data_IF_180951065729
#
_entry.id   IF_180951065729
#
_cell.length_a   1.000
_cell.length_b   1.000
_cell.length_c   1.000
_cell.angle_alpha   90.00
_cell.angle_beta   90.00
_cell.angle_gamma   90.00
#
_symmetry.space_group_name_H-M   'P 1'
#
loop_
_entity.id
_entity.type
_entity.pdbx_description
1 polymer ?
#
# COMPACT_ATOMS: atom_id res chain seq x y z
N UNK A 1 -4.41 -4.20 28.64
CA UNK A 1 -5.16 -3.66 27.62
C UNK A 1 -5.21 -3.03 26.45
N UNK A 2 -4.91 -3.97 25.73
CA UNK A 2 -3.96 -3.69 24.10
C UNK A 2 -5.94 -2.81 23.51
N UNK A 3 -5.69 -1.99 23.11
CA UNK A 3 -6.60 -0.98 22.32
C UNK A 3 -6.50 -1.14 21.18
N UNK A 4 -7.88 -2.11 21.10
CA UNK A 4 -7.93 -2.20 19.48
C UNK A 4 -7.76 -0.50 18.27
N UNK A 5 -7.05 0.28 18.76
CA UNK A 5 -7.25 1.43 18.42
C UNK A 5 -6.50 0.97 15.98
N UNK A 6 -6.70 0.10 15.90
CA UNK A 6 -5.92 0.14 14.47
C UNK A 6 -6.95 0.28 13.30
N UNK A 7 -8.37 -0.39 14.08
CA UNK A 7 -9.29 -0.05 13.10
C UNK A 7 -10.24 1.52 13.22
N UNK A 8 -10.34 2.15 14.81
CA UNK A 8 -11.06 3.38 14.94
C UNK A 8 -10.86 4.28 14.00
N UNK A 9 -9.45 4.53 14.14
CA UNK A 9 -9.32 5.87 13.70
C UNK A 9 -9.40 5.61 11.62
N UNK A 10 -8.96 4.87 11.09
CA UNK A 10 -9.84 4.60 9.69
C UNK A 10 -11.08 4.41 9.31
N UNK A 11 -11.82 4.17 10.53
CA UNK A 11 -13.26 4.35 10.26
C UNK A 11 -13.99 5.46 10.46
N UNK A 12 -13.05 6.36 11.65
CA UNK A 12 -13.31 7.95 11.44
C UNK A 12 -13.24 8.70 10.45
N UNK A 13 -12.05 8.71 10.07
CA UNK A 13 -11.17 9.55 8.72
C UNK A 13 -12.53 8.85 7.35
N UNK A 14 -13.14 7.55 7.05
CA UNK A 14 -14.09 7.37 6.13
C UNK A 14 -15.33 7.54 6.52
N UNK A 15 -16.13 8.30 7.40
CA UNK A 15 -16.56 8.73 7.72
C UNK A 15 -17.21 10.32 7.58
N UNK A 16 -15.92 10.49 7.89
CA UNK A 16 -15.40 12.14 7.46
C UNK A 16 -15.44 12.43 6.04
N UNK A 17 -14.34 11.80 5.58
CA UNK A 17 -14.93 11.83 4.04
C UNK A 17 -15.76 11.70 3.67
N UNK A 18 -16.49 10.54 3.63
CA UNK A 18 -18.45 10.71 3.09
C UNK A 18 -19.04 11.76 3.83
N UNK A 19 -18.92 12.37 4.63
CA UNK A 19 -20.11 13.24 5.44
C UNK A 19 -19.42 14.18 4.12
N UNK A 20 -18.19 14.61 4.28
CA UNK A 20 -17.72 16.04 3.33
C UNK A 20 -18.09 15.60 1.61
N UNK A 21 -17.76 14.34 1.00
CA UNK A 21 -18.65 13.91 -0.25
C UNK A 21 -19.78 14.23 -0.44
N UNK A 22 -20.89 13.75 0.62
CA UNK A 22 -22.36 13.97 1.01
C UNK A 22 -22.41 15.28 0.73
N UNK A 23 -22.09 16.17 2.15
CA UNK A 23 -22.10 17.73 1.82
C UNK A 23 -21.79 18.42 0.36
N UNK A 24 -20.44 18.03 -0.26
CA UNK A 24 -20.45 18.85 -1.55
C UNK A 24 -21.57 18.31 -2.43
N UNK A 25 -21.82 16.95 -2.50
CA UNK A 25 -23.34 16.50 -3.20
C UNK A 25 -24.35 17.44 -3.45
N UNK A 26 -24.56 17.61 -1.87
CA UNK A 26 -25.87 18.67 -1.39
C UNK A 26 -25.74 20.19 -1.89
N UNK A 27 -24.60 20.24 -2.60
CA UNK A 27 -24.35 21.53 -2.91
C UNK A 27 -23.79 22.93 -2.26
N UNK A 28 -23.88 22.58 -1.08
CA UNK A 28 -23.93 23.39 0.06
C UNK A 28 -22.31 24.22 0.09
N UNK A 29 -21.41 23.77 -0.73
CA UNK A 29 -19.86 24.29 -0.09
C UNK A 29 -19.27 24.15 -1.53
N UNK A 30 -18.89 25.11 -1.89
CA UNK A 30 -18.11 26.07 -3.58
C UNK A 30 -16.73 24.92 -3.35
N UNK A 31 -16.26 24.54 -1.95
CA UNK A 31 -14.63 24.33 -2.06
C UNK A 31 -14.03 23.62 -3.34
N UNK A 32 -12.98 23.24 -3.66
CA UNK A 32 -11.82 22.86 -4.39
C UNK A 32 -12.36 20.83 -3.51
N UNK A 33 -12.15 19.72 -4.35
CA UNK A 33 -12.47 18.77 -4.06
C UNK A 33 -10.96 17.97 -3.26
N UNK A 34 -9.97 18.90 -3.52
CA UNK A 34 -9.09 18.81 -3.16
C UNK A 34 -9.13 19.16 -1.63
N UNK A 35 -10.18 19.54 -1.24
CA UNK A 35 -10.18 20.05 0.44
C UNK A 35 -11.15 18.89 1.10
N UNK A 36 -12.13 18.10 0.33
CA UNK A 36 -12.64 16.68 0.71
C UNK A 36 -11.88 15.93 0.77
N UNK A 37 -10.47 15.55 0.18
CA UNK A 37 -9.62 14.83 0.44
C UNK A 37 -8.69 14.72 1.36
N UNK A 38 -8.64 15.69 1.71
CA UNK A 38 -7.27 16.19 3.10
C UNK A 38 -7.37 14.89 3.81
N UNK A 39 -8.33 14.41 4.58
CA UNK A 39 -8.43 13.03 5.54
C UNK A 39 -7.51 12.03 4.91
N UNK A 40 -8.41 11.87 3.79
CA UNK A 40 -7.04 10.86 2.81
C UNK A 40 -5.94 10.57 2.71
N UNK A 41 -5.61 12.29 2.48
CA UNK A 41 -4.40 12.49 1.85
C UNK A 41 -2.99 12.32 2.78
N UNK A 42 -3.98 12.94 4.29
CA UNK A 42 -3.09 12.49 5.59
C UNK A 42 -2.85 11.03 5.64
N UNK A 43 -3.72 10.27 6.11
CA UNK A 43 -3.73 8.64 6.24
C UNK A 43 -2.61 8.11 4.87
N UNK A 44 -2.75 8.67 3.73
CA UNK A 44 -1.85 8.25 2.68
C UNK A 44 -0.36 8.72 2.98
N UNK A 45 -0.01 9.86 3.14
CA UNK A 45 1.28 10.52 3.72
C UNK A 45 1.49 9.80 4.77
N UNK A 46 1.13 9.21 6.31
CA UNK A 46 1.45 8.95 7.29
C UNK A 46 1.96 7.31 6.94
N UNK A 47 1.25 6.72 6.11
CA UNK A 47 1.40 5.27 5.61
C UNK A 47 2.76 5.38 4.82
N UNK A 48 3.00 6.56 3.48
CA UNK A 48 4.14 6.16 3.26
C UNK A 48 5.04 6.73 4.24
N UNK A 49 5.37 7.77 4.95
CA UNK A 49 6.39 7.86 5.72
C UNK A 49 6.70 6.87 6.51
N UNK A 50 5.88 5.65 6.59
CA UNK A 50 5.89 4.61 7.94
C UNK A 50 6.70 3.59 7.05
N UNK A 51 5.99 3.07 5.59
CA UNK A 51 6.64 2.75 4.80
C UNK A 51 8.01 3.34 4.67
N UNK A 52 8.73 4.48 4.31
CA UNK A 52 10.01 5.15 4.50
C UNK A 52 11.04 4.30 5.50
N UNK A 53 10.40 5.38 6.63
CA UNK A 53 10.97 4.82 8.33
C UNK A 53 11.05 3.27 8.29
N UNK A 54 10.31 2.47 8.28
CA UNK A 54 10.61 1.28 8.28
C UNK A 54 12.10 0.95 6.97
N UNK A 55 11.67 1.27 5.92
CA UNK A 55 12.99 0.73 4.83
C UNK A 55 14.35 1.26 5.35
N UNK A 56 14.21 2.49 6.22
CA UNK A 56 15.28 3.63 6.58
C UNK A 56 15.96 2.52 7.74
N UNK A 57 14.70 2.07 8.77
CA UNK A 57 15.60 1.09 9.96
C UNK A 57 16.06 -0.27 9.64
N UNK A 58 15.56 -0.78 8.77
CA UNK A 58 15.62 -2.05 8.37
C UNK A 58 17.06 -1.91 7.47
N UNK A 59 17.37 -1.11 6.40
CA UNK A 59 18.53 -0.80 5.81
C UNK A 59 19.78 -0.73 6.90
N UNK A 60 19.32 0.02 7.59
CA UNK A 60 20.49 0.12 8.94
C UNK A 60 20.85 -1.19 9.40
N UNK A 61 20.01 -1.67 9.91
CA UNK A 61 20.18 -3.43 10.74
C UNK A 61 20.74 -4.30 9.74
N UNK A 62 20.60 -4.92 8.42
CA UNK A 62 21.15 -5.67 7.82
C UNK A 62 21.27 -5.45 6.14
N UNK A 63 22.83 -4.92 6.04
CA UNK A 63 23.36 -5.09 4.96
C UNK A 63 23.28 -5.88 3.68
N UNK A 64 23.25 -7.19 4.01
CA UNK A 64 23.51 -8.30 3.58
C UNK A 64 22.33 -8.71 2.37
N UNK A 65 21.18 -8.09 3.14
CA UNK A 65 19.67 -8.60 2.83
C UNK A 65 19.33 -7.35 1.95
N UNK A 66 19.50 -6.06 1.69
CA UNK A 66 19.15 -4.74 2.34
C UNK A 66 18.49 -4.70 0.38
N UNK A 67 18.84 -5.61 -0.21
CA UNK A 67 18.21 -5.70 -1.71
C UNK A 67 16.60 -6.33 -2.29
N UNK A 68 16.32 -7.18 -1.51
CA UNK A 68 15.60 -8.04 -1.44
C UNK A 68 14.24 -7.26 -0.39
N UNK A 69 14.90 -6.81 0.48
CA UNK A 69 13.55 -6.09 1.65
C UNK A 69 13.48 -4.41 1.19
N UNK A 70 14.53 -3.86 0.05
CA UNK A 70 14.31 -2.69 -0.42
C UNK A 70 13.29 -2.78 -1.42
N UNK A 71 13.37 -3.60 -2.45
CA UNK A 71 12.57 -3.89 -3.48
C UNK A 71 11.53 -4.44 -3.09
N UNK A 72 10.69 -5.07 -1.96
CA UNK A 72 9.68 -5.42 -1.73
C UNK A 72 8.93 -3.76 -0.72
N UNK A 73 10.02 -3.05 -0.51
CA UNK A 73 8.93 -1.92 0.17
C UNK A 73 8.30 -0.90 -0.66
N UNK A 74 9.63 -0.99 -1.67
CA UNK A 74 9.26 0.02 -2.59
C UNK A 74 8.04 -0.13 -4.04
N UNK A 75 7.67 -1.91 -3.78
CA UNK A 75 6.36 -2.64 -4.10
C UNK A 75 5.00 -1.80 -3.35
N UNK A 76 5.29 -1.80 -2.00
CA UNK A 76 4.27 -1.25 -1.59
C UNK A 76 3.89 0.35 -2.16
N UNK A 77 5.34 1.08 -1.84
CA UNK A 77 5.07 2.90 -1.78
C UNK A 77 4.71 2.42 -3.27
N UNK A 78 4.62 2.02 -4.49
CA UNK A 78 4.68 2.06 -5.56
C UNK A 78 2.92 1.50 -5.83
N UNK A 79 2.15 0.64 -4.85
CA UNK A 79 0.77 0.44 -4.93
C UNK A 79 0.08 1.63 -4.30
N UNK A 80 0.51 2.19 -3.22
CA UNK A 80 0.11 3.89 -2.35
C UNK A 80 0.00 4.70 -3.10
N UNK A 81 1.15 4.77 -3.99
CA UNK A 81 1.37 6.18 -5.19
C UNK A 81 0.10 5.63 -6.54
N UNK A 82 -0.29 4.38 -6.16
CA UNK A 82 -1.05 4.11 -7.48
C UNK A 82 -2.52 4.25 -7.45
N UNK A 83 -2.76 4.20 -5.58
CA UNK A 83 -4.13 4.75 -5.04
C UNK A 83 -4.84 5.86 -5.11
N UNK A 84 -3.43 6.73 -4.77
CA UNK A 84 -3.45 8.21 -4.46
C UNK A 84 -4.08 8.80 -6.19
N UNK A 85 -3.39 8.22 -7.45
CA UNK A 85 -3.84 8.31 -8.60
C UNK A 85 -4.77 7.98 -9.29
N UNK A 86 -5.68 6.85 -8.78
CA UNK A 86 -6.66 6.49 -8.51
C UNK A 86 -7.58 7.12 -8.18
N UNK A 87 -7.47 7.82 -6.81
CA UNK A 87 -8.24 8.69 -5.91
C UNK A 87 -8.79 10.31 -6.43
N UNK A 88 -7.49 10.31 -7.00
CA UNK A 88 -7.72 11.85 -7.52
C UNK A 88 -8.17 11.61 -9.09
N UNK A 89 -8.28 10.79 -10.11
CA UNK A 89 -8.98 10.57 -10.77
C UNK A 89 -10.51 10.19 -10.73
N UNK A 90 -10.80 9.75 -9.68
CA UNK A 90 -11.96 9.43 -9.73
C UNK A 90 -12.85 10.55 -8.82
N UNK A 91 -11.89 11.94 -8.46
CA UNK A 91 -12.33 12.81 -7.77
C UNK A 91 -12.63 14.22 -9.33
N UNK A 92 -11.60 14.19 -10.30
CA UNK A 92 -11.62 14.66 -11.21
C UNK A 92 -12.94 14.23 -12.44
N UNK A 93 -13.40 12.94 -11.97
CA UNK A 93 -14.67 12.53 -12.70
C UNK A 93 -16.11 12.70 -12.15
N UNK A 94 -15.68 13.00 -10.02
CA UNK A 94 -16.84 13.19 -9.81
C UNK A 94 -17.13 15.09 -9.66
N UNK A 95 -15.97 15.68 -10.30
CA UNK A 95 -16.33 17.25 -10.17
C UNK A 95 -17.28 17.26 -11.25
N UNK A 96 -17.34 16.59 -12.26
CA UNK A 96 -18.33 16.86 -13.71
C UNK A 96 -17.29 17.75 -14.57
N UNK A 97 -16.03 18.26 -14.19
CA UNK A 97 -15.84 18.87 -15.20
C UNK A 97 -15.11 18.40 -16.33
N UNK A 98 -14.79 17.22 -16.94
CA UNK A 98 -14.45 16.55 -17.89
C UNK A 98 -15.40 15.39 -18.42
N UNK A 99 -16.01 14.81 -19.84
CA UNK A 99 -16.29 13.75 -20.15
C UNK A 99 -15.27 12.71 -20.28
N UNK A 100 -14.69 12.20 -19.17
CA UNK A 100 -13.64 10.90 -19.31
C UNK A 100 -13.92 10.00 -19.35
N UNK A 101 -13.70 8.71 -20.31
CA UNK A 101 -14.51 7.75 -20.82
C UNK A 101 -14.17 7.03 -19.45
N UNK A 102 -14.66 6.14 -18.78
CA UNK A 102 -15.05 5.37 -17.34
C UNK A 102 -13.99 4.27 -17.81
N UNK A 103 -13.34 4.49 -19.36
CA UNK A 103 -11.99 3.19 -19.10
C UNK A 103 -10.50 3.76 -18.79
N UNK A 104 -10.65 5.32 -18.44
CA UNK A 104 -9.16 5.74 -17.93
C UNK A 104 -8.98 5.56 -16.45
N UNK A 105 -10.50 5.56 -15.63
CA UNK A 105 -10.71 5.17 -14.47
C UNK A 105 -10.02 3.82 -13.99
N UNK A 106 -10.40 2.89 -14.68
CA UNK A 106 -10.30 1.41 -14.58
C UNK A 106 -8.44 0.87 -14.48
N UNK A 107 -8.08 1.90 -15.52
CA UNK A 107 -6.79 1.56 -15.81
C UNK A 107 -5.41 1.65 -14.36
N UNK A 108 -5.99 2.32 -13.52
CA UNK A 108 -5.52 2.00 -12.28
C UNK A 108 -5.83 0.96 -11.31
N UNK A 109 -7.15 0.28 -11.48
CA UNK A 109 -7.11 -0.84 -10.96
C UNK A 109 -6.60 -1.89 -11.63
N UNK A 110 -6.40 -2.07 -12.78
CA UNK A 110 -6.20 -3.17 -13.59
C UNK A 110 -4.29 -3.15 -13.27
N UNK A 111 -3.87 -2.39 -13.00
CA UNK A 111 -2.42 -2.20 -12.70
C UNK A 111 -2.11 -2.20 -11.05
N UNK A 112 -2.97 -2.12 -10.30
CA UNK A 112 -2.89 -2.05 -9.14
C UNK A 112 -3.23 -3.62 -8.29
N UNK A 113 -4.08 -4.40 -9.56
CA UNK A 113 -4.70 -5.88 -9.40
C UNK A 113 -2.89 -6.61 -10.17
N UNK A 114 -2.42 -6.47 -11.18
CA UNK A 114 -1.02 -6.78 -11.43
C UNK A 114 -0.04 -6.69 -10.49
N UNK A 115 -0.07 -5.70 -10.03
CA UNK A 115 1.22 -5.22 -8.80
C UNK A 115 0.81 -6.31 -7.71
N UNK A 116 -0.35 -6.79 -7.16
CA UNK A 116 -0.95 -7.22 -5.97
C UNK A 116 -0.37 -8.88 -6.47
N UNK A 117 -0.40 -9.05 -7.86
CA UNK A 117 -0.31 -11.06 -8.24
C UNK A 117 0.64 -10.98 -8.46
N UNK A 118 1.41 -10.02 -8.65
CA UNK A 118 3.54 -9.92 -8.76
C UNK A 118 4.13 -10.20 -7.81
N UNK A 119 3.36 -9.47 -6.59
CA UNK A 119 3.88 -9.76 -5.26
C UNK A 119 3.39 -10.66 -4.68
N UNK A 120 2.59 -11.47 -4.89
CA UNK A 120 2.13 -12.78 -4.21
C UNK A 120 2.87 -13.42 -4.66
N UNK A 121 2.99 -13.66 -6.31
CA UNK A 121 4.48 -14.45 -6.75
C UNK A 121 5.19 -14.88 -5.96
N UNK A 122 6.16 -13.47 -6.13
CA UNK A 122 7.64 -13.22 -5.94
C UNK A 122 7.29 -13.61 -4.24
N UNK A 123 6.39 -13.32 -3.87
CA UNK A 123 6.53 -13.52 -2.05
C UNK A 123 6.21 -15.11 -1.83
N UNK A 124 5.58 -15.64 -2.52
CA UNK A 124 5.44 -17.51 -2.18
C UNK A 124 7.10 -18.18 -2.89
N UNK A 125 7.12 -17.57 -3.96
CA UNK A 125 8.47 -18.08 -4.81
C UNK A 125 10.01 -18.11 -3.92
N UNK A 126 10.16 -16.47 -3.33
CA UNK A 126 11.05 -16.23 -1.93
C UNK A 126 11.00 -17.22 -0.82
N UNK A 127 9.17 -17.38 -0.35
CA UNK A 127 8.82 -18.46 0.56
C UNK A 127 9.55 -19.90 0.24
N UNK A 128 9.25 -20.55 -0.99
CA UNK A 128 10.33 -21.82 -1.38
C UNK A 128 11.41 -21.77 -1.44
N UNK A 129 12.19 -20.84 -2.03
CA UNK A 129 13.66 -20.94 -1.95
C UNK A 129 13.91 -20.72 -0.61
N UNK A 130 13.58 -20.75 0.54
CA UNK A 130 14.17 -20.28 1.93
C UNK A 130 13.96 -21.86 2.81
N UNK A 131 12.61 -22.49 2.52
CA UNK A 131 12.73 -23.67 2.78
C UNK A 131 13.45 -24.93 2.67
N UNK A 132 13.91 -24.94 1.20
CA UNK A 132 14.68 -25.37 0.44
C UNK A 132 16.07 -25.29 1.08
N UNK A 133 16.27 -24.21 0.97
CA UNK A 133 17.82 -23.40 2.03
C UNK A 133 18.09 -24.22 3.10
N UNK A 134 17.03 -23.96 3.87
CA UNK A 134 16.53 -24.79 5.39
C UNK A 134 16.77 -26.26 5.73
N UNK A 135 15.96 -27.00 4.82
CA UNK A 135 16.01 -28.18 5.07
C UNK A 135 17.55 -28.76 4.39
N UNK A 136 17.99 -28.11 3.31
CA UNK A 136 19.37 -28.48 3.12
C UNK A 136 20.93 -28.14 3.84
N UNK A 137 20.84 -27.17 4.69
CA UNK A 137 21.34 -26.89 5.72
C UNK A 137 21.61 -28.25 7.07
N UNK A 138 20.14 -28.18 7.06
CA UNK A 138 19.79 -29.50 8.26
C UNK A 138 20.82 -30.87 8.46
N UNK A 139 20.64 -31.10 7.12
CA UNK A 139 20.98 -32.63 6.13
C UNK A 139 22.15 -32.48 6.34
N UNK A 140 22.90 -31.49 6.14
CA UNK A 140 24.57 -31.51 6.34
C UNK A 140 25.08 -31.71 7.51
N UNK A 141 24.47 -30.44 8.75
CA UNK A 141 24.83 -30.41 10.23
C UNK A 141 24.83 -31.84 10.73
N UNK A 142 23.65 -32.89 10.25
CA UNK A 142 23.46 -33.91 10.78
C UNK A 142 24.41 -34.70 10.27
N UNK A 143 24.88 -34.60 9.40
CA UNK A 143 25.98 -35.47 8.61
C UNK A 143 27.28 -35.39 9.41
N UNK A 144 27.39 -34.07 9.50
CA UNK A 144 28.42 -33.87 10.36
C UNK A 144 28.73 -34.38 12.16
N UNK A 145 27.90 -34.68 12.28
CA UNK A 145 27.78 -34.73 13.74
C UNK A 145 27.20 -36.26 13.90
N UNK A 146 27.73 -37.53 13.46
CA UNK A 146 27.67 -38.68 13.39
C UNK A 146 28.95 -39.28 12.62
N UNK A 147 29.94 -38.38 12.56
CA UNK A 147 31.21 -38.86 12.50
C UNK A 147 32.28 -38.33 13.83
#
# INVERSE_FOLDING_TARGET
MAFSSRGSFTWVSLVLLLVFVALRLDGRIEWNWFYVLFPAWIYESVMLIFILLQAITQCRQRPAERKTIIFARCWDACAVSFLLVFQVLLCLKLQQVENIPSYYVMFPLWLLLLQINAYLVLSVYAHERNYVGATARSTTASRFSGL
#
